data_IF_990263305705
#
_entry.id   IF_990263305705
#
_cell.length_a   1.000
_cell.length_b   1.000
_cell.length_c   1.000
_cell.angle_alpha   90.00
_cell.angle_beta   90.00
_cell.angle_gamma   90.00
#
_symmetry.space_group_name_H-M   'P 1'
#
loop_
_entity.id
_entity.type
_entity.pdbx_description
1 polymer ?
#
# COMPACT_ATOMS: atom_id res chain seq x y z
N UNK A 1 31.71 55.02 -26.32
CA UNK A 1 32.26 53.72 -26.15
C UNK A 1 31.10 53.40 -25.26
N UNK A 2 30.09 52.35 -25.72
CA UNK A 2 29.28 51.63 -24.93
C UNK A 2 29.64 50.19 -24.87
N UNK A 3 29.94 49.44 -23.68
CA UNK A 3 30.20 48.18 -23.48
C UNK A 3 28.95 47.74 -22.64
N UNK A 4 28.74 47.09 -24.10
CA UNK A 4 26.91 46.02 -24.01
C UNK A 4 27.78 44.88 -23.59
N UNK A 5 27.50 44.45 -21.95
CA UNK A 5 27.06 43.62 -21.21
C UNK A 5 26.68 42.43 -21.46
N UNK A 6 26.70 40.92 -22.22
CA UNK A 6 25.97 39.98 -22.19
C UNK A 6 25.86 39.48 -21.26
N UNK A 7 24.55 39.22 -20.34
CA UNK A 7 24.36 38.30 -19.45
C UNK A 7 23.75 37.19 -19.92
N UNK A 8 24.45 35.95 -19.69
CA UNK A 8 24.57 34.62 -19.75
C UNK A 8 23.48 34.21 -18.93
N UNK A 9 22.26 34.24 -19.07
CA UNK A 9 21.20 33.20 -18.18
C UNK A 9 21.56 31.82 -18.32
N UNK A 10 21.76 31.03 -17.33
CA UNK A 10 21.92 29.87 -17.09
C UNK A 10 20.59 29.14 -16.95
N UNK A 11 20.16 28.38 -17.57
CA UNK A 11 18.89 28.01 -17.74
C UNK A 11 18.82 26.66 -16.83
N UNK A 12 18.51 26.50 -15.46
CA UNK A 12 18.85 24.76 -15.02
C UNK A 12 17.50 24.15 -15.31
N UNK A 13 18.11 22.89 -15.91
CA UNK A 13 17.15 22.33 -16.22
C UNK A 13 17.43 20.86 -15.16
N UNK A 14 16.13 21.10 -14.32
CA UNK A 14 15.92 19.87 -13.52
C UNK A 14 15.21 18.89 -13.62
N UNK A 15 16.09 17.90 -13.83
CA UNK A 15 16.04 16.58 -14.17
C UNK A 15 15.03 15.96 -13.24
N UNK A 16 13.64 15.81 -13.92
CA UNK A 16 12.51 14.74 -13.05
C UNK A 16 13.14 13.96 -12.83
N UNK A 17 13.60 13.18 -12.11
CA UNK A 17 13.61 11.52 -12.13
C UNK A 17 12.18 10.88 -12.00
N UNK A 18 12.05 10.01 -13.08
CA UNK A 18 10.94 9.10 -13.50
C UNK A 18 10.28 8.52 -11.98
N UNK A 19 9.33 9.05 -11.72
CA UNK A 19 8.48 8.58 -10.55
C UNK A 19 8.11 7.30 -11.09
N UNK A 20 8.39 6.08 -10.00
CA UNK A 20 8.47 4.94 -10.50
C UNK A 20 6.48 3.98 -10.76
N UNK A 21 6.23 3.97 -11.73
CA UNK A 21 4.87 3.75 -12.43
C UNK A 21 4.74 2.45 -11.29
N UNK A 22 3.06 2.84 -10.47
CA UNK A 22 2.92 1.71 -9.90
C UNK A 22 2.09 0.87 -11.15
N UNK A 23 2.49 -0.55 -10.83
CA UNK A 23 1.77 -1.56 -11.93
C UNK A 23 0.79 -2.41 -10.80
N UNK A 24 -0.31 -2.13 -11.52
CA UNK A 24 -1.52 -3.28 -10.64
C UNK A 24 -1.39 -4.50 -11.21
N UNK A 25 -1.00 -4.77 -12.30
CA UNK A 25 -0.27 -6.45 -12.61
C UNK A 25 0.46 -7.50 -11.81
N UNK A 26 1.76 -6.40 -12.05
CA UNK A 26 2.62 -6.79 -11.18
C UNK A 26 2.30 -6.76 -9.92
N UNK A 27 1.39 -6.21 -8.86
CA UNK A 27 0.97 -5.82 -7.56
C UNK A 27 0.24 -7.09 -7.42
N UNK A 28 -0.43 -7.85 -8.61
CA UNK A 28 -1.75 -9.17 -8.38
C UNK A 28 -0.69 -10.25 -8.36
N UNK A 29 0.70 -10.41 -9.34
CA UNK A 29 1.94 -11.63 -8.92
C UNK A 29 2.53 -11.62 -7.39
N UNK A 30 2.66 -10.05 -6.71
CA UNK A 30 3.10 -9.89 -5.44
C UNK A 30 2.34 -10.32 -4.46
N UNK A 31 0.58 -9.83 -4.58
CA UNK A 31 -0.41 -10.62 -3.82
C UNK A 31 -0.70 -12.19 -3.52
N UNK A 32 0.16 -12.66 -4.52
CA UNK A 32 -0.10 -14.51 -4.55
C UNK A 32 0.44 -15.02 -3.31
N UNK A 33 1.49 -14.35 -2.45
CA UNK A 33 2.31 -14.59 -1.21
C UNK A 33 0.73 -14.33 -0.24
N UNK A 34 -0.23 -13.41 -0.42
CA UNK A 34 -0.88 -13.20 0.34
C UNK A 34 -2.09 -14.32 0.34
N UNK A 35 -2.36 -14.24 -0.50
CA UNK A 35 -3.24 -15.41 -0.95
C UNK A 35 -3.77 -16.79 0.25
N UNK A 36 -2.57 -16.70 0.88
CA UNK A 36 -2.79 -18.02 1.51
C UNK A 36 -3.68 -17.62 3.23
N UNK A 37 -3.72 -16.32 3.28
CA UNK A 37 -4.09 -15.73 4.62
C UNK A 37 -5.09 -14.57 3.90
N UNK A 38 -4.99 -14.00 2.93
CA UNK A 38 -6.07 -13.00 2.53
C UNK A 38 -7.05 -13.28 1.45
N UNK A 39 -8.19 -12.32 1.17
CA UNK A 39 -8.45 -12.57 -0.20
C UNK A 39 -9.05 -11.14 -0.60
N UNK A 40 -9.22 -10.40 -2.04
CA UNK A 40 -10.25 -9.57 -2.04
C UNK A 40 -10.70 -10.04 -3.34
N UNK A 41 -11.90 -8.94 -3.64
CA UNK A 41 -13.17 -9.51 -4.58
C UNK A 41 -14.46 -9.57 -4.11
N UNK A 42 -15.46 -9.63 -5.09
CA UNK A 42 -16.90 -9.85 -4.97
C UNK A 42 -17.20 -10.75 -4.12
N UNK A 43 -16.67 -11.70 -4.10
CA UNK A 43 -16.63 -13.05 -3.19
C UNK A 43 -15.58 -12.97 -2.20
N UNK A 44 -14.70 -11.92 -1.91
CA UNK A 44 -14.03 -12.18 -0.73
C UNK A 44 -14.69 -12.73 0.70
N UNK A 45 -13.95 -13.61 1.05
CA UNK A 45 -14.63 -13.98 2.97
C UNK A 45 -13.06 -13.96 3.63
N UNK A 46 -13.54 -13.67 5.14
CA UNK A 46 -12.46 -13.60 5.80
C UNK A 46 -11.95 -15.21 5.88
N UNK A 47 -10.51 -14.81 6.28
CA UNK A 47 -10.37 -16.55 6.19
C UNK A 47 -8.81 -16.03 7.52
N UNK A 48 -7.98 -16.83 7.12
CA UNK A 48 -6.45 -16.39 8.12
C UNK A 48 -6.45 -15.25 8.65
N UNK A 49 -6.42 -14.33 8.01
CA UNK A 49 -6.49 -12.56 7.72
C UNK A 49 -7.58 -12.32 7.14
N UNK A 50 -7.93 -11.23 7.97
CA UNK A 50 -9.93 -10.20 7.02
C UNK A 50 -9.50 -9.91 5.31
N UNK A 51 -10.44 -9.88 5.26
CA UNK A 51 -10.92 -9.31 3.64
C UNK A 51 -10.23 -8.22 3.74
N UNK A 52 -9.47 -7.86 2.47
CA UNK A 52 -8.43 -6.72 1.92
C UNK A 52 -9.37 -5.67 1.00
N UNK A 53 -10.51 -6.43 0.86
CA UNK A 53 -11.53 -4.84 -0.03
C UNK A 53 -11.88 -3.67 1.06
N UNK A 54 -11.64 -2.79 -0.10
CA UNK A 54 -11.88 -1.13 0.85
C UNK A 54 -10.96 -0.80 1.67
N UNK A 55 -9.42 -1.22 1.48
CA UNK A 55 -8.54 -1.42 2.77
C UNK A 55 -8.16 0.62 2.84
N UNK A 56 -7.70 0.82 1.61
CA UNK A 56 -7.01 2.40 2.14
C UNK A 56 -8.79 2.99 2.13
N UNK A 57 -8.50 4.28 3.06
CA UNK A 57 -9.45 4.59 4.24
C UNK A 57 -10.35 3.62 5.22
N UNK A 58 -9.86 2.71 5.54
CA UNK A 58 -9.99 1.98 6.22
C UNK A 58 -9.71 1.49 7.71
N UNK A 59 -10.37 2.10 9.20
CA UNK A 59 -9.81 1.84 10.20
C UNK A 59 -9.59 0.27 10.44
N UNK A 60 -8.16 0.22 11.07
CA UNK A 60 -7.88 -1.20 11.41
C UNK A 60 -8.55 -1.52 12.34
N UNK A 61 -8.63 -2.79 12.22
CA UNK A 61 -9.55 -3.94 13.02
C UNK A 61 -11.40 -4.03 13.32
N UNK A 62 -11.41 -3.42 12.00
CA UNK A 62 -13.21 -3.01 12.07
C UNK A 62 -13.79 -4.04 10.68
N UNK A 63 -13.04 -5.27 10.18
CA UNK A 63 -14.09 -5.63 9.35
C UNK A 63 -14.96 -6.46 10.11
N UNK A 64 -16.03 -6.67 9.82
CA UNK A 64 -16.81 -7.38 10.59
C UNK A 64 -16.73 -9.07 10.49
N UNK A 65 -17.02 -9.69 11.01
CA UNK A 65 -16.83 -11.04 11.73
C UNK A 65 -15.50 -11.65 11.57
N UNK A 66 -14.42 -10.53 11.67
CA UNK A 66 -12.74 -11.00 11.89
C UNK A 66 -12.69 -10.91 13.15
N UNK A 67 -12.13 -11.90 13.63
CA UNK A 67 -11.29 -11.97 15.17
C UNK A 67 -9.85 -11.26 14.91
N UNK A 68 -9.70 -10.07 15.22
CA UNK A 68 -8.78 -9.73 15.30
C UNK A 68 -7.82 -9.45 16.74
N UNK A 69 -6.73 -9.02 16.74
CA UNK A 69 -5.72 -9.16 18.14
C UNK A 69 -6.51 -7.93 18.07
N UNK A 70 -6.12 -8.18 19.79
CA UNK A 70 -6.13 -6.36 20.09
C UNK A 70 -5.36 -5.43 20.05
N UNK A 71 -3.87 -5.90 19.69
CA UNK A 71 -2.92 -5.11 19.06
C UNK A 71 -3.79 -4.50 17.85
N UNK A 72 -4.31 -4.87 17.02
CA UNK A 72 -4.73 -4.73 15.71
C UNK A 72 -5.54 -3.35 16.40
N UNK A 73 -6.66 -3.85 16.89
CA UNK A 73 -8.43 -3.22 17.16
C UNK A 73 -7.73 -2.02 17.97
N UNK A 74 -6.97 -2.04 19.01
CA UNK A 74 -6.25 -0.99 19.45
C UNK A 74 -5.39 0.46 18.99
N UNK A 75 -5.01 -0.34 17.30
CA UNK A 75 -3.62 0.08 16.82
C UNK A 75 -3.80 1.75 16.85
N UNK A 76 -5.12 2.50 16.42
CA UNK A 76 -5.68 3.43 16.23
C UNK A 76 -5.65 4.32 14.27
N UNK A 77 -5.08 2.63 14.09
CA UNK A 77 -4.18 2.66 12.06
C UNK A 77 -5.36 3.50 11.64
N UNK A 78 -5.67 4.06 10.56
CA UNK A 78 -6.29 4.38 9.12
C UNK A 78 -5.49 3.63 8.69
N UNK A 79 -5.69 3.06 7.27
CA UNK A 79 -4.82 2.86 6.02
C UNK A 79 -4.47 3.80 5.06
N UNK A 80 -3.75 3.85 4.91
CA UNK A 80 -3.49 5.10 3.62
C UNK A 80 -1.79 4.64 3.12
N UNK A 81 -2.02 4.79 1.78
CA UNK A 81 -0.71 4.28 1.35
C UNK A 81 0.78 4.15 2.04
N UNK A 82 1.26 5.38 2.68
CA UNK A 82 2.27 5.54 3.74
C UNK A 82 2.27 4.50 4.50
N UNK A 83 1.20 4.48 5.31
CA UNK A 83 0.85 3.46 6.74
C UNK A 83 0.94 2.55 6.06
N UNK A 84 0.58 2.02 4.95
CA UNK A 84 0.66 0.27 4.20
C UNK A 84 1.99 0.14 4.19
N UNK A 85 2.54 0.77 3.61
CA UNK A 85 4.08 0.54 2.73
C UNK A 85 4.90 0.90 4.55
N UNK A 86 4.63 1.18 4.84
CA UNK A 86 5.50 1.29 6.50
C UNK A 86 4.68 -0.62 7.00
N UNK A 87 4.05 -0.15 7.12
CA UNK A 87 3.54 -1.61 8.05
C UNK A 87 4.13 -2.64 7.36
N UNK A 88 3.81 -3.26 5.78
CA UNK A 88 3.80 -4.00 5.43
C UNK A 88 5.95 -5.00 5.30
N UNK A 89 6.58 -3.82 5.82
CA UNK A 89 7.92 -3.65 6.24
C UNK A 89 8.09 -5.11 6.81
N UNK A 90 7.37 -4.61 7.66
CA UNK A 90 7.65 -5.45 9.22
C UNK A 90 5.94 -5.06 10.37
N UNK A 91 5.17 -5.98 10.01
CA UNK A 91 3.91 -5.63 10.50
C UNK A 91 4.07 -5.85 11.97
N UNK A 92 4.89 -6.50 12.38
CA UNK A 92 5.44 -7.08 13.86
C UNK A 92 5.73 -6.09 14.44
N UNK A 93 6.70 -4.89 13.93
CA UNK A 93 7.37 -4.08 14.59
C UNK A 93 6.52 -2.86 14.22
N UNK A 94 5.40 -2.43 13.38
CA UNK A 94 4.32 -1.62 13.25
C UNK A 94 3.23 -2.20 14.03
N UNK A 95 2.77 -2.73 14.76
CA UNK A 95 1.75 -3.33 15.63
C UNK A 95 2.16 -4.35 16.08
N UNK A 96 2.69 -4.31 17.32
CA UNK A 96 3.51 -5.24 18.26
C UNK A 96 2.26 -5.91 18.72
N UNK A 97 2.24 -7.36 18.96
CA UNK A 97 1.12 -7.78 19.16
C UNK A 97 0.46 -8.47 17.87
N UNK A 98 0.62 -7.98 16.93
CA UNK A 98 -0.75 -8.73 15.78
C UNK A 98 -0.51 -10.08 15.60
N UNK A 99 -1.73 -11.01 15.14
CA UNK A 99 -1.87 -12.09 15.07
C UNK A 99 -1.10 -12.34 13.29
N UNK A 100 -1.05 -11.40 12.50
CA UNK A 100 -0.52 -11.52 11.28
C UNK A 100 1.07 -12.15 11.21
N UNK A 101 1.36 -13.82 10.58
CA UNK A 101 2.39 -13.97 10.77
C UNK A 101 3.04 -13.88 9.40
N UNK A 102 4.09 -12.90 8.89
CA UNK A 102 4.56 -12.36 7.61
C UNK A 102 6.09 -11.74 8.45
N UNK A 103 6.87 -12.73 7.40
CA UNK A 103 8.35 -11.70 7.57
C UNK A 103 8.48 -10.38 7.00
N UNK A 104 7.77 -9.94 6.27
CA UNK A 104 7.62 -8.42 5.58
C UNK A 104 7.92 -8.48 4.28
N UNK A 105 7.30 -7.73 3.55
CA UNK A 105 8.17 -6.66 2.01
C UNK A 105 9.15 -5.85 2.11
N UNK A 106 10.23 -5.93 1.55
CA UNK A 106 11.44 -4.59 1.81
C UNK A 106 11.58 -4.42 0.37
N UNK A 107 11.36 -4.68 -0.56
CA UNK A 107 11.26 -3.72 -1.97
C UNK A 107 10.39 -2.80 -2.10
N UNK A 108 10.97 -1.44 -2.26
CA UNK A 108 9.73 -0.42 -2.21
C UNK A 108 8.98 -0.50 -4.14
N UNK A 109 9.51 -1.31 -4.58
CA UNK A 109 8.68 -1.52 -5.63
C UNK A 109 7.83 -2.00 -5.90
N UNK A 110 8.04 -3.13 -5.23
CA UNK A 110 6.89 -4.33 -5.03
C UNK A 110 5.62 -3.86 -4.48
N UNK A 111 6.44 -2.76 -3.29
CA UNK A 111 5.40 -2.48 -2.03
C UNK A 111 4.40 -1.58 -3.21
N UNK A 112 5.29 -0.65 -3.98
CA UNK A 112 4.23 0.32 -4.78
C UNK A 112 3.02 -0.24 -5.85
N UNK A 113 3.78 -1.54 -6.34
CA UNK A 113 2.90 -2.66 -7.09
C UNK A 113 1.66 -2.91 -6.63
N UNK A 114 1.98 -3.58 -5.08
CA UNK A 114 0.70 -4.07 -4.57
C UNK A 114 -0.13 -3.24 -3.96
N UNK A 115 0.19 -1.81 -3.92
CA UNK A 115 -0.81 -0.65 -3.47
C UNK A 115 -1.69 -0.07 -4.43
N UNK A 116 -1.26 -0.50 -5.71
CA UNK A 116 -1.86 -0.06 -6.69
C UNK A 116 -2.52 -1.47 -7.15
N UNK A 117 -2.35 -2.43 -6.63
CA UNK A 117 -3.38 -3.96 -6.84
C UNK A 117 -4.43 -3.56 -5.93
N UNK A 118 -4.14 -3.66 -4.95
CA UNK A 118 -5.55 -3.36 -3.39
C UNK A 118 -6.42 -2.09 -4.00
N UNK A 119 -5.97 -0.91 -4.54
CA UNK A 119 -6.45 0.13 -4.78
C UNK A 119 -7.94 -0.41 -5.73
N UNK A 120 -7.29 -0.76 -6.86
CA UNK A 120 -8.74 -1.43 -7.02
C UNK A 120 -10.00 -2.04 -6.38
N UNK A 121 -9.37 -2.53 -5.44
CA UNK A 121 -10.98 -3.41 -4.88
C UNK A 121 -11.85 -2.11 -3.79
N UNK A 122 -13.02 -1.86 -4.13
CA UNK A 122 -13.44 -1.08 -3.35
C UNK A 122 -14.29 -2.16 -2.01
N UNK A 123 -14.92 -1.09 -1.10
CA UNK A 123 -15.44 -1.70 -0.01
C UNK A 123 -16.51 -3.25 -0.20
N UNK A 124 -17.35 -2.95 -1.66
CA UNK A 124 -17.91 -4.14 -2.11
C UNK A 124 -17.47 -5.20 -2.68
N UNK A 125 -15.79 -5.26 -3.04
CA UNK A 125 -15.11 -6.13 -3.58
C UNK A 125 -14.92 -5.77 -5.21
N UNK A 126 -15.65 -4.74 -5.93
CA UNK A 126 -15.69 -4.44 -6.97
C UNK A 126 -14.12 -3.83 -7.21
N UNK A 127 -14.25 -3.91 -8.91
CA UNK A 127 -12.72 -2.77 -9.60
C UNK A 127 -13.27 -1.56 -9.65
N UNK A 128 -12.52 -0.89 -9.32
CA UNK A 128 -12.54 0.70 -10.01
C UNK A 128 -12.34 0.44 -11.44
N UNK A 129 -13.29 0.97 -12.26
CA UNK A 129 -12.67 0.97 -13.49
C UNK A 129 -12.06 1.98 -14.39
#
# INVERSE_FOLDING_TARGET
>A
MIRIAAAASLTFVALAAPAQAQDAAAGEKVFVQCRACHQVGETAKNGVGPVLNGLFGRKSGTIEGYNYSDANKNSGIVWDEKVFAEYIQSPRAKIPGTKMIYAGLKDEKRINDLIAFLKQYGKDGKKAQ
#
